data_IF_442849997632
#
_entry.id   IF_442849997632
#
_cell.length_a   1.000
_cell.length_b   1.000
_cell.length_c   1.000
_cell.angle_alpha   90.00
_cell.angle_beta   90.00
_cell.angle_gamma   90.00
#
_symmetry.space_group_name_H-M   'P 1'
#
loop_
_entity.id
_entity.type
_entity.pdbx_description
1 polymer ?
#
# COMPACT_ATOMS: atom_id res chain seq x y z
N UNK A 1 46.71 -49.61 -14.46
CA UNK A 1 46.51 -48.24 -13.83
C UNK A 1 45.39 -47.16 -14.13
N UNK A 2 44.12 -47.17 -13.96
CA UNK A 2 43.43 -46.20 -14.27
C UNK A 2 43.93 -44.95 -14.02
N UNK A 3 44.24 -43.97 -14.64
CA UNK A 3 44.63 -42.74 -13.74
C UNK A 3 43.83 -41.55 -13.30
N UNK A 4 44.23 -41.03 -12.41
CA UNK A 4 43.81 -39.60 -11.42
C UNK A 4 42.34 -38.92 -12.72
N UNK A 5 42.80 -38.92 -13.75
CA UNK A 5 41.97 -37.92 -14.61
C UNK A 5 40.27 -38.32 -14.46
N UNK A 6 40.34 -39.31 -14.54
CA UNK A 6 38.88 -40.09 -14.17
C UNK A 6 38.16 -39.66 -12.89
N UNK A 7 38.35 -39.42 -11.68
CA UNK A 7 38.11 -38.96 -10.19
C UNK A 7 37.94 -37.78 -10.76
N UNK A 8 38.75 -36.74 -11.21
CA UNK A 8 38.85 -35.23 -11.62
C UNK A 8 37.66 -34.81 -12.46
N UNK A 9 37.39 -35.81 -13.59
CA UNK A 9 36.12 -35.22 -14.53
C UNK A 9 34.89 -35.46 -13.62
N UNK A 10 35.11 -36.63 -13.27
CA UNK A 10 33.93 -36.84 -12.11
C UNK A 10 33.32 -35.81 -11.29
N UNK A 11 34.32 -35.18 -10.07
CA UNK A 11 34.74 -33.93 -9.38
C UNK A 11 33.82 -32.57 -10.30
N UNK A 12 34.64 -32.43 -11.03
CA UNK A 12 33.96 -31.63 -12.45
C UNK A 12 32.59 -31.54 -12.84
N UNK A 13 32.23 -32.66 -13.14
CA UNK A 13 30.33 -32.88 -13.56
C UNK A 13 29.82 -32.66 -12.37
N UNK A 14 30.02 -33.60 -11.38
CA UNK A 14 29.43 -33.23 -10.44
C UNK A 14 28.96 -31.69 -9.42
N UNK A 15 30.52 -30.96 -9.72
CA UNK A 15 30.03 -29.70 -9.71
C UNK A 15 29.39 -28.69 -10.21
N UNK A 16 29.93 -28.89 -11.47
CA UNK A 16 28.85 -27.98 -12.96
C UNK A 16 27.32 -28.98 -12.14
N UNK A 17 26.76 -29.97 -12.14
CA UNK A 17 25.42 -29.98 -11.72
C UNK A 17 24.96 -29.77 -10.73
N UNK A 18 25.88 -29.76 -9.55
CA UNK A 18 25.57 -29.08 -8.35
C UNK A 18 25.46 -26.93 -8.34
N UNK A 19 25.67 -26.73 -9.83
CA UNK A 19 25.25 -25.29 -9.83
C UNK A 19 24.07 -25.20 -11.04
N UNK A 20 23.93 -26.41 -11.30
CA UNK A 20 22.78 -26.53 -12.43
C UNK A 20 21.60 -27.34 -11.65
N UNK A 21 21.75 -27.58 -10.68
CA UNK A 21 20.11 -27.42 -10.16
C UNK A 21 19.36 -26.80 -9.99
N UNK A 22 18.29 -26.61 -10.47
CA UNK A 22 17.35 -25.74 -10.54
C UNK A 22 17.16 -25.87 -9.03
N UNK A 23 17.31 -24.99 -7.90
CA UNK A 23 16.42 -24.15 -6.69
C UNK A 23 14.99 -24.68 -7.02
N UNK A 24 14.60 -25.49 -5.94
CA UNK A 24 13.12 -25.63 -5.99
C UNK A 24 12.66 -24.68 -6.02
N UNK A 25 12.79 -23.40 -6.45
CA UNK A 25 11.97 -22.11 -6.35
C UNK A 25 10.59 -22.53 -6.91
N UNK A 26 9.60 -22.41 -6.41
CA UNK A 26 8.16 -22.94 -6.62
C UNK A 26 8.03 -21.58 -8.00
N UNK A 27 7.39 -22.44 -8.79
CA UNK A 27 7.59 -21.39 -10.15
C UNK A 27 6.28 -19.77 -9.96
N UNK A 28 6.94 -18.61 -10.34
CA UNK A 28 6.36 -17.59 -9.94
C UNK A 28 4.65 -17.68 -10.27
N UNK A 29 4.23 -17.39 -9.40
CA UNK A 29 2.64 -17.61 -8.94
C UNK A 29 1.89 -16.06 -10.04
N UNK A 30 1.73 -16.14 -11.46
CA UNK A 30 0.90 -14.51 -12.12
C UNK A 30 -0.47 -14.87 -12.23
N UNK A 31 -0.47 -13.08 -11.80
CA UNK A 31 -2.25 -13.18 -11.67
C UNK A 31 -2.68 -13.01 -13.14
N UNK A 32 -4.19 -13.23 -13.15
CA UNK A 32 -4.70 -13.55 -14.55
C UNK A 32 -5.40 -12.00 -14.77
N UNK A 33 -4.38 -12.07 -16.42
CA UNK A 33 -5.21 -11.17 -17.35
C UNK A 33 -6.00 -10.82 -17.46
N UNK A 34 -6.89 -9.37 -17.39
CA UNK A 34 -8.89 -9.48 -17.60
C UNK A 34 -8.50 -8.58 -18.96
N UNK A 35 -9.80 -9.12 -19.03
CA UNK A 35 -10.21 -8.13 -20.57
C UNK A 35 -11.27 -7.35 -20.45
N UNK A 36 -11.11 -5.89 -21.60
CA UNK A 36 -11.86 -4.84 -21.62
C UNK A 36 -13.12 -4.98 -21.20
N UNK A 37 -14.64 -6.15 -21.33
CA UNK A 37 -15.70 -6.75 -21.30
C UNK A 37 -15.78 -6.51 -19.41
N UNK A 38 -14.99 -6.73 -18.57
CA UNK A 38 -14.60 -6.60 -17.57
C UNK A 38 -15.14 -5.57 -17.07
N UNK A 39 -16.51 -5.23 -15.91
CA UNK A 39 -16.60 -4.09 -15.33
C UNK A 39 -16.37 -4.33 -14.06
N UNK A 40 -15.32 -4.01 -13.09
CA UNK A 40 -15.40 -3.77 -11.62
C UNK A 40 -16.51 -3.00 -10.84
N UNK A 41 -17.02 -3.83 -10.26
CA UNK A 41 -18.13 -3.25 -8.86
C UNK A 41 -16.89 -2.06 -8.26
N UNK A 42 -17.64 -0.79 -8.25
CA UNK A 42 -16.92 -0.06 -7.49
C UNK A 42 -17.50 1.13 -6.82
N UNK A 43 -17.96 1.94 -5.49
CA UNK A 43 -18.17 3.09 -5.15
C UNK A 43 -17.82 4.44 -4.46
N UNK A 44 -16.29 4.19 -4.86
CA UNK A 44 -15.73 5.16 -4.30
C UNK A 44 -14.36 4.87 -5.25
N UNK A 45 -14.46 6.32 -5.63
CA UNK A 45 -12.88 6.58 -6.52
C UNK A 45 -11.49 8.08 -5.86
N UNK A 46 -10.56 7.25 -5.82
CA UNK A 46 -10.03 8.28 -5.06
C UNK A 46 -8.31 8.25 -5.83
N UNK A 47 -8.00 9.40 -6.49
CA UNK A 47 -6.84 9.56 -6.66
C UNK A 47 -5.82 10.17 -5.80
N UNK A 48 -5.17 9.55 -5.75
CA UNK A 48 -3.60 9.99 -4.65
C UNK A 48 -2.45 9.85 -5.07
N UNK A 49 -2.45 9.83 -6.37
CA UNK A 49 -1.11 9.94 -7.26
C UNK A 49 -0.53 11.15 -7.27
N UNK A 50 -1.00 12.31 -7.41
CA UNK A 50 -0.35 13.36 -6.82
C UNK A 50 -0.94 14.78 -6.12
N UNK A 51 -0.24 15.75 -5.47
CA UNK A 51 -1.00 16.65 -5.32
C UNK A 51 -1.93 17.31 -5.66
N UNK A 52 -2.10 17.66 -7.04
CA UNK A 52 -3.03 18.23 -8.50
C UNK A 52 -4.00 17.48 -8.13
N UNK A 53 -3.61 16.09 -8.26
CA UNK A 53 -5.00 15.06 -8.74
C UNK A 53 -5.62 15.48 -7.33
N UNK A 54 -5.17 15.41 -6.15
CA UNK A 54 -5.85 15.41 -4.76
C UNK A 54 -6.82 16.80 -4.60
N UNK A 55 -6.13 17.74 -5.44
CA UNK A 55 -6.68 19.18 -5.42
C UNK A 55 -7.55 19.18 -6.55
N UNK A 56 -7.74 18.21 -7.24
CA UNK A 56 -8.69 18.54 -8.59
C UNK A 56 -9.89 17.37 -8.32
N UNK A 57 -9.63 16.50 -7.58
CA UNK A 57 -10.51 15.86 -6.85
C UNK A 57 -11.78 16.18 -5.81
N UNK A 58 -11.16 16.75 -4.79
CA UNK A 58 -11.50 18.27 -3.62
C UNK A 58 -12.29 19.08 -4.57
N UNK A 59 -11.89 20.16 -5.41
CA UNK A 59 -12.67 21.07 -6.10
C UNK A 59 -13.69 20.24 -6.51
N UNK A 60 -13.53 19.08 -7.81
CA UNK A 60 -15.09 18.64 -8.21
C UNK A 60 -15.95 17.88 -7.34
N UNK A 61 -15.84 17.62 -5.61
CA UNK A 61 -16.55 17.67 -4.40
C UNK A 61 -17.67 18.55 -4.55
N UNK A 62 -17.06 20.05 -4.67
CA UNK A 62 -17.29 20.92 -4.43
C UNK A 62 -17.39 22.03 -2.85
N UNK A 63 -18.08 22.72 -2.51
CA UNK A 63 -18.57 23.60 -1.41
C UNK A 63 -18.83 21.69 -0.09
N UNK A 64 -17.95 22.15 0.62
CA UNK A 64 -18.09 21.47 2.09
C UNK A 64 -18.98 21.83 3.13
N UNK A 65 -19.78 22.84 2.49
CA UNK A 65 -21.19 23.62 3.48
C UNK A 65 -21.74 22.05 3.27
N UNK A 66 -22.44 21.97 2.05
CA UNK A 66 -23.43 20.68 1.66
C UNK A 66 -23.12 19.32 2.41
N UNK A 67 -24.30 18.61 3.03
CA UNK A 67 -23.95 17.74 3.74
C UNK A 67 -23.53 16.49 2.68
N UNK A 68 -23.93 16.49 1.28
CA UNK A 68 -23.54 15.25 0.52
C UNK A 68 -22.09 15.13 0.02
N UNK A 69 -21.11 17.14 0.14
CA UNK A 69 -20.23 16.72 -0.76
C UNK A 69 -18.93 16.54 0.33
N UNK A 70 -19.62 17.08 1.53
CA UNK A 70 -19.07 16.72 3.63
C UNK A 70 -19.37 15.04 3.40
N UNK A 71 -20.09 14.24 3.33
CA UNK A 71 -19.83 12.39 3.11
C UNK A 71 -19.12 12.41 1.49
N UNK A 72 -18.76 12.98 0.79
CA UNK A 72 -18.25 12.28 -0.76
C UNK A 72 -16.51 12.72 0.07
N UNK A 73 -16.47 14.05 0.46
CA UNK A 73 -15.09 14.07 1.18
C UNK A 73 -14.45 13.28 2.58
N UNK A 74 -15.62 12.87 3.41
CA UNK A 74 -15.13 12.09 4.33
C UNK A 74 -14.58 10.51 3.68
N UNK A 75 -15.16 10.25 2.61
CA UNK A 75 -15.14 8.51 2.14
C UNK A 75 -13.24 8.74 1.40
N UNK A 76 -13.06 9.99 1.02
CA UNK A 76 -11.79 10.67 0.67
C UNK A 76 -10.42 9.75 1.74
N UNK A 77 -11.26 10.66 3.02
CA UNK A 77 -10.25 11.07 4.02
C UNK A 77 -10.29 9.35 5.12
N UNK A 78 -11.21 8.20 4.73
CA UNK A 78 -11.11 7.38 5.17
C UNK A 78 -10.28 6.41 4.53
N UNK A 79 -10.08 6.40 2.86
CA UNK A 79 -9.57 6.17 2.14
C UNK A 79 -7.79 6.32 2.42
N UNK A 80 -7.92 7.37 2.62
CA UNK A 80 -6.57 7.72 2.62
C UNK A 80 -5.93 7.46 4.04
N UNK A 81 -6.28 7.31 5.17
CA UNK A 81 -5.93 6.84 5.95
C UNK A 81 -5.97 5.95 6.33
N UNK A 82 -6.92 4.67 5.41
CA UNK A 82 -6.76 3.86 5.26
C UNK A 82 -5.38 3.02 4.52
N UNK A 83 -4.98 3.82 3.59
CA UNK A 83 -3.54 3.36 2.90
C UNK A 83 -2.40 3.91 3.91
N UNK A 84 -2.35 5.15 4.55
CA UNK A 84 -1.66 5.68 5.37
C UNK A 84 -1.25 4.27 6.63
N UNK A 85 -2.61 3.71 7.23
CA UNK A 85 -1.93 3.49 8.73
C UNK A 85 -1.14 1.75 8.25
N UNK A 86 -0.69 2.02 7.09
CA UNK A 86 0.18 0.37 6.86
C UNK A 86 1.02 0.06 7.65
N UNK A 87 0.52 -0.96 8.67
CA UNK A 87 1.26 -2.02 9.36
C UNK A 87 2.79 -2.88 8.78
N UNK A 88 3.47 -3.28 9.02
CA UNK A 88 4.25 -4.34 7.88
C UNK A 88 3.68 -5.57 7.60
N UNK A 89 2.26 -5.39 7.68
CA UNK A 89 1.34 -6.37 6.40
C UNK A 89 0.93 -5.82 5.06
N UNK A 90 1.34 -4.80 4.65
CA UNK A 90 0.85 -4.39 3.80
C UNK A 90 -0.41 -3.06 3.59
N UNK A 91 -0.60 -2.63 2.36
CA UNK A 91 -1.49 -1.27 2.33
C UNK A 91 -3.05 -1.70 2.37
N UNK A 92 -4.00 -1.31 3.20
CA UNK A 92 -4.93 -1.73 3.74
C UNK A 92 -5.96 -0.98 2.11
N UNK A 93 -6.45 -1.64 1.52
CA UNK A 93 -7.63 -1.13 0.21
C UNK A 93 -9.07 -0.97 0.79
N UNK A 94 -9.58 -0.09 1.05
CA UNK A 94 -11.08 -0.41 1.77
C UNK A 94 -11.99 -0.90 0.56
N UNK A 95 -13.37 -1.60 0.84
CA UNK A 95 -14.13 -2.67 0.48
C UNK A 95 -14.82 -1.26 -1.13
N UNK A 96 -15.33 -2.20 -2.09
CA UNK A 96 -15.79 -1.05 -3.36
C UNK A 96 -14.95 0.35 -3.46
N UNK A 97 -13.56 0.12 -3.23
CA UNK A 97 -12.73 1.11 -3.93
C UNK A 97 -11.89 1.23 -5.07
N UNK A 98 -11.98 2.58 -5.89
CA UNK A 98 -10.97 2.39 -7.19
C UNK A 98 -9.85 3.95 -6.28
N UNK A 99 -8.83 2.90 -6.38
CA UNK A 99 -7.82 3.88 -5.57
C UNK A 99 -6.75 3.90 -6.56
N UNK A 100 -6.17 5.39 -6.80
CA UNK A 100 -4.69 5.41 -7.84
C UNK A 100 -3.62 6.25 -6.59
N UNK A 101 -2.39 5.59 -7.00
CA UNK A 101 -1.38 5.37 -6.09
C UNK A 101 0.19 5.81 -7.05
N UNK A 102 1.16 6.48 -6.60
CA UNK A 102 1.79 6.45 -7.77
C UNK A 102 3.53 5.82 -6.62
N UNK A 103 4.04 5.15 -7.09
CA UNK A 103 5.27 4.19 -6.67
C UNK A 103 6.48 4.65 -7.19
N UNK A 104 7.91 4.64 -6.60
CA UNK A 104 8.90 4.59 -7.13
C UNK A 104 9.03 3.20 -7.63
N UNK A 105 9.72 3.05 -8.65
CA UNK A 105 9.86 1.86 -9.19
C UNK A 105 11.25 1.35 -10.18
N UNK A 106 11.61 0.71 -10.00
CA UNK A 106 13.06 0.29 -10.47
C UNK A 106 12.85 -1.00 -11.93
N UNK A 107 13.44 -0.84 -12.92
CA UNK A 107 13.73 -1.90 -14.18
C UNK A 107 14.40 -2.68 -13.72
N UNK A 108 14.18 -4.09 -14.18
CA UNK A 108 14.68 -5.72 -13.82
C UNK A 108 16.02 -6.27 -14.86
N UNK A 109 16.03 -5.51 -15.69
CA UNK A 109 16.83 -5.84 -17.03
C UNK A 109 17.41 -5.14 -17.52
N UNK A 110 18.17 -4.91 -17.59
CA UNK A 110 19.46 -3.89 -18.31
C UNK A 110 19.45 -4.23 -19.81
N UNK A 111 19.08 -5.16 -20.60
CA UNK A 111 18.94 -5.63 -21.51
C UNK A 111 17.69 -5.39 -22.15
N UNK A 112 17.00 -4.92 -22.03
CA UNK A 112 15.13 -5.36 -22.65
C UNK A 112 14.69 -3.67 -22.66
N UNK A 113 14.00 -3.52 -23.55
CA UNK A 113 12.95 -2.12 -23.91
C UNK A 113 12.55 -1.73 -22.81
N UNK A 114 12.48 -0.11 -22.11
CA UNK A 114 11.64 0.31 -21.38
C UNK A 114 10.18 0.52 -21.97
N UNK A 115 8.97 0.21 -20.90
CA UNK A 115 7.87 0.07 -20.79
C UNK A 115 7.30 0.97 -21.46
N UNK A 116 6.92 1.28 -22.45
CA UNK A 116 5.59 2.11 -22.81
C UNK A 116 4.71 2.62 -21.96
N UNK A 117 3.87 3.90 -21.93
CA UNK A 117 3.52 4.46 -21.26
C UNK A 117 2.33 3.52 -20.97
N UNK A 118 1.70 2.63 -21.46
CA UNK A 118 0.26 2.31 -21.48
C UNK A 118 0.51 0.34 -21.63
N UNK A 119 1.78 0.11 -21.09
CA UNK A 119 2.81 -1.15 -20.77
C UNK A 119 1.77 -1.77 -20.38
N UNK A 120 1.69 -3.19 -20.63
CA UNK A 120 0.60 -4.07 -19.75
C UNK A 120 1.29 -5.15 -18.92
N UNK A 121 0.96 -5.39 -17.68
CA UNK A 121 1.97 -6.02 -16.92
C UNK A 121 1.44 -7.25 -16.16
N UNK A 122 1.31 -8.58 -16.09
CA UNK A 122 1.01 -9.55 -14.99
C UNK A 122 1.42 -8.92 -13.92
N UNK A 123 0.84 -8.77 -12.45
CA UNK A 123 1.75 -9.30 -11.29
C UNK A 123 1.94 -10.50 -11.17
N UNK A 124 3.25 -10.29 -10.49
CA UNK A 124 3.69 -11.71 -10.37
C UNK A 124 4.15 -12.19 -8.69
N UNK A 125 3.95 -12.96 -7.90
CA UNK A 125 4.34 -13.02 -6.60
C UNK A 125 5.75 -13.30 -6.82
N UNK A 126 6.69 -12.82 -5.69
CA UNK A 126 7.86 -13.07 -6.11
C UNK A 126 8.64 -11.55 -5.87
N UNK A 127 9.96 -12.26 -6.58
CA UNK A 127 10.82 -10.96 -6.78
C UNK A 127 12.03 -11.44 -8.42
N UNK A 128 11.77 -10.71 -9.11
CA UNK A 128 12.87 -11.18 -10.34
C UNK A 128 14.17 -12.28 -9.74
N UNK A 129 14.51 -12.76 -10.99
CA UNK A 129 15.89 -13.52 -10.48
C UNK A 129 16.77 -13.14 -10.72
N UNK A 130 17.47 -12.23 -9.77
CA UNK A 130 18.43 -11.47 -9.14
C UNK A 130 18.84 -11.55 -8.08
N UNK A 131 20.28 -11.80 -8.19
CA UNK A 131 20.94 -11.95 -6.43
C UNK A 131 20.93 -10.94 -6.08
N UNK A 132 21.14 -11.23 -4.52
CA UNK A 132 20.66 -10.34 -3.51
C UNK A 132 19.55 -9.36 -3.32
N UNK A 133 18.83 -9.63 -4.70
CA UNK A 133 17.70 -8.34 -5.29
C UNK A 133 16.72 -8.07 -3.43
N UNK A 134 16.00 -9.15 -3.03
CA UNK A 134 15.54 -9.95 -1.99
C UNK A 134 16.53 -8.35 -0.52
N UNK A 135 17.31 -8.30 -0.09
CA UNK A 135 17.96 -7.89 0.45
C UNK A 135 18.10 -6.40 0.23
N UNK A 136 18.60 -6.44 -0.82
CA UNK A 136 18.91 -4.87 -1.19
C UNK A 136 17.57 -4.06 -1.37
N UNK A 137 16.11 -4.35 -1.35
CA UNK A 137 14.85 -3.81 -1.57
C UNK A 137 15.13 -3.14 -0.18
N UNK A 138 15.21 -3.54 1.27
CA UNK A 138 14.71 -2.87 2.56
C UNK A 138 15.63 -2.16 2.33
N UNK A 139 16.71 -1.70 1.60
CA UNK A 139 17.80 -0.38 1.95
C UNK A 139 17.58 0.47 1.22
N UNK A 140 16.83 0.05 0.00
CA UNK A 140 16.10 1.22 -0.96
C UNK A 140 14.78 1.92 -0.23
N UNK A 141 14.16 1.31 0.61
CA UNK A 141 13.13 1.33 1.37
C UNK A 141 13.23 2.21 2.75
N UNK A 142 14.54 1.95 3.22
CA UNK A 142 14.77 2.90 4.19
C UNK A 142 15.86 4.53 3.75
N UNK A 143 15.49 4.68 2.55
CA UNK A 143 16.29 5.86 1.83
C UNK A 143 17.63 5.92 2.28
N UNK A 144 18.12 4.14 2.35
CA UNK A 144 19.79 4.52 2.22
C UNK A 144 20.00 4.71 0.92
N UNK A 145 19.56 4.14 0.09
CA UNK A 145 20.49 4.32 -1.68
C UNK A 145 19.32 5.43 -1.95
N UNK A 146 19.92 6.38 -2.42
CA UNK A 146 18.95 6.92 -4.09
C UNK A 146 18.15 6.55 -5.62
N UNK A 147 17.93 6.72 -5.78
CA UNK A 147 17.36 5.76 -7.07
C UNK A 147 18.35 5.88 -8.33
N UNK A 148 18.57 6.71 -8.52
CA UNK A 148 19.96 6.71 -9.48
C UNK A 148 21.13 5.11 -8.81
N UNK A 149 21.33 5.32 -7.60
CA UNK A 149 22.19 4.54 -7.16
C UNK A 149 21.75 3.25 -7.35
N UNK A 150 20.26 3.05 -6.59
CA UNK A 150 19.62 1.88 -6.38
C UNK A 150 19.37 1.33 -8.08
N UNK A 151 19.11 1.81 -9.04
CA UNK A 151 18.67 1.19 -10.24
C UNK A 151 20.19 1.04 -11.18
N UNK A 152 21.31 1.62 -10.83
CA UNK A 152 22.85 1.11 -11.24
C UNK A 152 22.77 -0.36 -10.75
N UNK A 153 22.83 -0.35 -9.18
CA UNK A 153 22.96 -1.98 -8.55
C UNK A 153 22.02 -2.89 -9.11
N UNK A 154 21.05 -2.89 -9.10
CA UNK A 154 19.79 -3.69 -9.68
C UNK A 154 20.77 -3.71 -11.47
N UNK A 155 20.96 -3.18 -12.09
CA UNK A 155 21.19 -3.57 -13.02
C UNK A 155 22.75 -4.50 -12.98
N UNK A 156 23.46 -3.95 -12.38
CA UNK A 156 24.78 -4.57 -12.26
C UNK A 156 24.64 -5.84 -11.66
N UNK A 157 23.76 -5.96 -10.73
CA UNK A 157 23.47 -7.78 -10.37
C UNK A 157 22.79 -8.71 -11.23
N UNK A 158 21.76 -7.90 -12.25
CA UNK A 158 21.12 -8.93 -13.54
C UNK A 158 22.57 -8.88 -14.68
N UNK A 159 23.29 -8.16 -14.67
CA UNK A 159 24.32 -8.41 -15.32
C UNK A 159 25.59 -9.23 -15.12
N UNK A 160 25.49 -9.69 -13.61
CA UNK A 160 25.97 -10.85 -13.01
C UNK A 160 27.35 -10.18 -12.43
N UNK A 161 27.24 -8.55 -12.10
CA UNK A 161 28.75 -8.16 -12.33
C UNK A 161 30.01 -8.47 -11.24
N UNK A 162 30.99 -8.65 -11.25
CA UNK A 162 32.11 -9.89 -10.95
C UNK A 162 31.60 -8.57 -9.44
N UNK A 163 32.56 -8.91 -7.96
CA UNK A 163 32.17 -8.47 -6.98
C UNK A 163 33.37 -7.10 -6.61
N UNK A 164 34.09 -8.00 -7.38
CA UNK A 164 35.60 -6.78 -6.93
C UNK A 164 35.22 -5.81 -8.17
N UNK A 165 34.49 -5.96 -9.22
CA UNK A 165 34.51 -4.74 -10.46
C UNK A 165 33.32 -3.36 -9.60
N UNK A 166 32.57 -4.07 -8.81
CA UNK A 166 31.71 -2.94 -7.71
C UNK A 166 32.93 -1.95 -7.49
N UNK A 167 32.45 -0.52 -7.71
CA UNK A 167 33.05 0.87 -6.36
C UNK A 167 32.79 0.51 -5.11
N UNK A 168 33.95 0.89 -4.35
CA UNK A 168 33.71 1.00 -2.86
C UNK A 168 32.28 1.51 -2.02
N UNK A 169 32.07 2.16 -2.41
CA UNK A 169 30.65 2.92 -2.14
C UNK A 169 29.45 1.54 -2.18
N UNK A 170 29.08 1.06 -3.82
CA UNK A 170 28.43 -0.01 -3.70
C UNK A 170 28.70 -1.12 -3.17
N UNK A 171 30.16 -1.54 -2.86
CA UNK A 171 30.40 -2.98 -2.44
C UNK A 171 29.93 -2.73 -0.97
N UNK A 172 30.40 -1.32 -0.08
CA UNK A 172 29.61 -1.39 1.40
C UNK A 172 28.36 -1.18 1.69
N UNK A 173 27.32 -1.13 0.57
CA UNK A 173 25.77 -1.40 0.02
C UNK A 173 25.40 -3.24 0.37
N UNK A 174 26.52 -3.79 -0.63
CA UNK A 174 26.13 -5.28 -0.47
C UNK A 174 26.41 -5.66 0.79
N UNK A 175 27.78 -5.36 1.04
CA UNK A 175 28.17 -6.02 2.27
C UNK A 175 27.19 -5.43 3.94
N UNK A 176 26.21 -4.47 3.40
CA UNK A 176 25.64 -4.14 4.29
C UNK A 176 24.05 -5.51 4.28
N UNK A 177 24.07 -5.25 3.05
CA UNK A 177 22.72 -6.24 2.45
C UNK A 177 22.77 -7.27 2.99
N UNK A 178 24.00 -8.04 2.50
CA UNK A 178 24.29 -9.61 3.14
C UNK A 178 26.15 -9.41 3.09
N UNK A 179 26.46 -9.97 4.60
CA UNK A 179 27.84 -9.66 5.15
C UNK A 179 29.01 -11.18 3.97
N UNK A 180 28.09 -12.11 3.54
CA UNK A 180 28.45 -12.82 2.74
C UNK A 180 28.32 -12.31 1.04
N UNK A 181 28.09 -11.39 0.71
CA UNK A 181 27.79 -10.94 -0.46
C UNK A 181 28.85 -11.24 -0.95
N UNK A 182 30.31 -10.83 -0.68
CA UNK A 182 31.71 -11.47 -2.02
C UNK A 182 31.70 -13.13 -2.19
N UNK A 183 30.91 -13.74 -1.97
CA UNK A 183 30.96 -15.13 -1.60
C UNK A 183 29.58 -15.83 -2.68
N UNK A 184 28.63 -14.86 -2.86
CA UNK A 184 27.63 -15.01 -3.23
C UNK A 184 27.44 -14.54 -4.70
N UNK A 185 28.10 -13.24 -5.13
CA UNK A 185 28.49 -12.46 -6.17
C UNK A 185 29.35 -13.22 -7.15
N UNK A 186 28.72 -13.37 -8.38
CA UNK A 186 30.64 -13.76 -9.03
C UNK A 186 32.06 -13.12 -8.54
N UNK A 187 32.81 -13.62 -8.93
CA UNK A 187 34.31 -13.68 -8.84
C UNK A 187 35.22 -13.73 -9.49
N UNK A 188 36.11 -12.64 -10.39
CA UNK A 188 37.16 -13.39 -10.86
C UNK A 188 37.87 -14.53 -10.84
N UNK A 189 38.32 -14.61 -9.50
CA UNK A 189 39.39 -15.73 -9.01
C UNK A 189 38.48 -17.01 -9.25
N UNK A 190 37.42 -16.88 -9.00
CA UNK A 190 36.29 -18.14 -9.58
C UNK A 190 36.13 -18.72 -11.23
N UNK A 191 35.88 -17.46 -11.21
CA UNK A 191 35.65 -17.60 -13.01
C UNK A 191 37.03 -17.52 -13.90
N UNK A 192 38.06 -17.41 -13.24
CA UNK A 192 39.54 -17.67 -13.50
C UNK A 192 39.83 -19.04 -13.66
N UNK A 193 38.62 -20.35 -13.12
CA UNK A 193 38.79 -21.57 -13.21
C UNK A 193 38.52 -21.87 -14.42
N UNK A 194 37.24 -21.37 -14.91
CA UNK A 194 36.57 -21.34 -16.25
C UNK A 194 36.75 -21.24 -17.81
N UNK A 195 37.95 -19.92 -17.77
CA UNK A 195 37.69 -18.85 -18.96
C UNK A 195 38.74 -19.47 -19.65
N UNK A 196 39.89 -20.45 -19.90
CA UNK A 196 40.95 -20.60 -20.62
C UNK A 196 40.66 -21.16 -21.84
N UNK A 197 39.58 -21.11 -22.23
CA UNK A 197 38.84 -21.18 -23.81
C UNK A 197 37.81 -20.27 -24.59
N UNK A 198 38.59 -18.60 -24.49
CA UNK A 198 37.63 -17.96 -25.44
C UNK A 198 38.23 -17.37 -26.36
N UNK A 199 38.12 -16.89 -28.03
CA UNK A 199 39.30 -16.36 -28.47
C UNK A 199 38.61 -14.86 -28.97
N UNK A 200 40.03 -14.29 -28.66
CA UNK A 200 39.94 -12.70 -29.11
C UNK A 200 39.15 -11.97 -30.13
N UNK A 201 38.27 -12.66 -30.69
CA UNK A 201 37.73 -12.05 -32.15
C UNK A 201 36.29 -11.12 -31.37
N UNK A 202 35.33 -11.81 -30.37
CA UNK A 202 34.33 -10.98 -29.81
C UNK A 202 33.91 -9.85 -29.10
N UNK A 203 35.63 -8.97 -29.07
CA UNK A 203 35.31 -7.94 -28.46
C UNK A 203 35.14 -6.26 -29.15
N UNK A 204 34.35 -6.57 -30.62
CA UNK A 204 34.20 -5.35 -31.21
C UNK A 204 32.73 -5.60 -31.52
N UNK A 205 31.77 -5.30 -30.51
CA UNK A 205 30.68 -5.10 -30.45
C UNK A 205 30.21 -4.24 -29.48
N UNK A 206 29.50 -3.30 -30.08
CA UNK A 206 28.76 -1.85 -28.82
C UNK A 206 28.23 -2.58 -27.74
N UNK A 207 28.15 -3.60 -26.64
CA UNK A 207 27.63 -4.48 -26.21
C UNK A 207 28.02 -4.61 -24.80
N UNK A 208 27.15 -4.43 -23.70
CA UNK A 208 27.59 -4.30 -22.32
C UNK A 208 28.27 -6.15 -22.05
N UNK A 209 29.21 -6.46 -22.07
CA UNK A 209 29.86 -7.26 -21.32
C UNK A 209 29.36 -8.52 -20.22
N UNK A 210 28.61 -9.02 -20.40
CA UNK A 210 28.57 -9.87 -19.08
C UNK A 210 29.80 -10.04 -17.94
N UNK A 211 29.36 -9.66 -16.57
CA UNK A 211 30.51 -9.62 -15.37
C UNK A 211 31.23 -8.22 -15.47
N UNK A 212 31.05 -7.36 -16.56
CA UNK A 212 31.79 -6.62 -16.27
C UNK A 212 30.85 -5.18 -15.26
N UNK A 213 31.66 -4.11 -14.24
CA UNK A 213 30.47 -2.94 -13.81
C UNK A 213 30.45 -1.74 -15.00
N UNK A 214 28.88 -1.37 -14.75
CA UNK A 214 28.72 0.40 -15.76
C UNK A 214 28.32 0.85 -14.62
N UNK A 215 28.22 2.14 -15.44
CA UNK A 215 27.94 3.22 -14.49
C UNK A 215 26.36 3.39 -14.96
N UNK A 216 25.69 3.94 -13.97
CA UNK A 216 24.18 4.49 -14.52
C UNK A 216 23.83 5.47 -15.91
N UNK A 217 24.85 6.26 -16.57
CA UNK A 217 24.80 6.65 -17.76
C UNK A 217 25.02 5.92 -18.93
N UNK A 218 25.81 4.58 -18.55
CA UNK A 218 26.12 4.27 -19.50
C UNK A 218 24.93 2.80 -20.12
N UNK A 219 24.23 2.89 -19.06
CA UNK A 219 23.01 1.70 -19.42
C UNK A 219 21.37 2.69 -19.04
N UNK A 220 21.77 3.80 -18.99
CA UNK A 220 20.50 4.92 -19.72
C UNK A 220 20.43 4.88 -20.88
N UNK A 221 21.59 5.32 -21.14
CA UNK A 221 22.29 5.65 -22.77
C UNK A 221 21.51 4.50 -23.61
N UNK A 222 22.43 3.26 -23.26
CA UNK A 222 21.73 2.18 -24.23
C UNK A 222 20.15 1.89 -24.08
N UNK A 223 20.05 1.75 -22.37
CA UNK A 223 18.27 1.68 -22.51
C UNK A 223 17.19 2.04 -23.22
N UNK A 224 18.08 3.50 -22.97
CA UNK A 224 16.92 4.45 -23.92
C UNK A 224 16.76 4.61 -25.51
N UNK A 225 18.03 3.69 -26.07
CA UNK A 225 18.33 3.23 -27.53
C UNK A 225 17.53 2.07 -27.69
N UNK A 226 16.90 1.82 -26.97
CA UNK A 226 15.85 0.06 -27.06
C UNK A 226 14.44 0.25 -27.25
N UNK A 227 13.99 -0.34 -27.87
CA UNK A 227 12.34 -0.23 -28.13
C UNK A 227 12.16 -1.53 -28.72
N UNK A 228 10.38 -1.92 -27.68
CA UNK A 228 9.83 -3.17 -28.49
C UNK A 228 9.52 -2.94 -29.50
N UNK A 229 9.58 -4.59 -30.21
CA UNK A 229 9.07 -5.12 -31.13
C UNK A 229 7.91 -5.48 -31.39
N UNK A 230 7.50 -5.97 -30.20
CA UNK A 230 6.54 -6.33 -30.07
C UNK A 230 4.82 -5.04 -29.97
N UNK A 231 3.76 -5.48 -30.11
CA UNK A 231 2.96 -5.14 -30.24
C UNK A 231 2.02 -5.07 -29.10
N UNK A 232 1.62 -4.07 -28.52
CA UNK A 232 0.76 -4.00 -27.52
C UNK A 232 -0.52 -4.66 -27.66
N UNK A 233 -0.51 -5.23 -26.83
CA UNK A 233 -2.59 -5.89 -26.72
C UNK A 233 -3.64 -4.78 -26.94
N UNK A 234 -4.26 -4.83 -27.62
CA UNK A 234 -5.58 -4.16 -27.40
C UNK A 234 -6.28 -4.12 -26.72
N UNK A 235 -6.61 -5.27 -26.14
CA UNK A 235 -7.75 -5.67 -25.49
C UNK A 235 -7.67 -6.53 -23.85
N UNK A 236 -7.53 -5.33 -23.29
CA UNK A 236 -6.84 -5.73 -21.97
C UNK A 236 -7.57 -4.21 -20.91
N UNK A 237 -7.71 -4.64 -20.10
CA UNK A 237 -8.50 -3.71 -18.43
C UNK A 237 -6.87 -3.88 -17.69
N UNK A 238 -6.97 -5.19 -16.98
CA UNK A 238 -5.98 -4.97 -15.49
C UNK A 238 -5.60 -6.17 -15.23
N UNK A 239 -4.53 -6.23 -14.50
CA UNK A 239 -4.20 -7.90 -13.87
C UNK A 239 -4.90 -7.73 -12.84
N UNK A 240 -5.31 -9.06 -12.18
CA UNK A 240 -5.50 -9.74 -11.07
C UNK A 240 -3.96 -9.81 -10.47
N UNK A 241 -3.81 -8.99 -8.97
CA UNK A 241 -3.34 -9.41 -7.56
C UNK A 241 -3.25 -11.00 -7.80
N UNK A 242 -1.83 -11.62 -7.59
CA UNK A 242 -1.48 -13.07 -7.68
C UNK A 242 -2.61 -13.08 -5.86
N UNK A 243 -3.22 -14.74 -5.67
CA UNK A 243 -4.26 -14.84 -4.56
C UNK A 243 -5.01 -13.90 -3.98
N UNK A 244 -5.67 -12.68 -4.73
CA UNK A 244 -6.35 -11.88 -4.54
C UNK A 244 -7.04 -11.41 -5.08
N UNK A 245 -8.63 -10.91 -4.25
CA UNK A 245 -9.55 -9.86 -5.83
C UNK A 245 -9.36 -8.65 -6.33
N UNK A 246 -8.42 -8.33 -5.99
CA UNK A 246 -7.33 -7.13 -6.45
C UNK A 246 -7.24 -7.10 -7.90
N UNK A 247 -8.22 -5.98 -8.84
CA UNK A 247 -7.59 -5.64 -9.74
C UNK A 247 -6.29 -4.15 -9.75
N UNK A 248 -5.31 -4.32 -10.72
CA UNK A 248 -4.27 -3.30 -10.70
C UNK A 248 -4.15 -3.08 -12.36
N UNK A 249 -4.11 -1.52 -12.49
CA UNK A 249 -3.86 -1.14 -14.02
C UNK A 249 -2.46 0.27 -13.40
N UNK A 250 -1.89 -0.27 -14.60
CA UNK A 250 -0.36 0.23 -14.38
C UNK A 250 -0.40 1.53 -15.48
N UNK A 251 0.43 2.37 -14.97
CA UNK A 251 0.58 3.13 -16.54
C UNK A 251 2.21 3.60 -15.73
N UNK A 252 2.70 3.25 -16.74
CA UNK A 252 4.57 3.88 -16.63
C UNK A 252 4.63 4.91 -17.05
N UNK A 253 5.68 5.66 -16.36
CA UNK A 253 6.29 7.10 -16.38
C UNK A 253 7.71 6.61 -16.09
N UNK A 254 7.94 6.24 -16.85
CA UNK A 254 9.53 5.71 -17.66
C UNK A 254 10.13 4.45 -16.72
N UNK A 255 11.27 4.61 -16.41
CA UNK A 255 12.13 3.24 -14.99
C UNK A 255 11.56 3.80 -13.99
N UNK A 256 11.68 4.89 -13.57
CA UNK A 256 11.71 5.76 -12.04
C UNK A 256 10.46 5.59 -11.29
N UNK A 257 9.31 5.14 -11.73
CA UNK A 257 7.92 5.78 -11.43
C UNK A 257 6.65 5.09 -12.33
N UNK A 258 6.17 4.16 -11.32
CA UNK A 258 4.80 3.56 -12.09
C UNK A 258 3.51 4.28 -11.06
N UNK A 259 2.31 4.83 -11.89
CA UNK A 259 1.31 5.24 -11.49
C UNK A 259 -0.02 3.77 -11.30
N UNK A 260 -0.32 3.25 -10.09
CA UNK A 260 -1.01 2.18 -10.23
C UNK A 260 -2.86 2.47 -9.52
N UNK A 261 -4.11 2.27 -10.49
CA UNK A 261 -4.99 1.70 -9.93
C UNK A 261 -5.38 0.74 -9.50
N UNK A 262 -5.71 0.65 -8.14
CA UNK A 262 -6.03 -0.56 -7.42
C UNK A 262 -7.49 -0.76 -7.63
N UNK A 263 -8.06 -1.97 -7.69
CA UNK A 263 -9.99 -1.67 -7.67
C UNK A 263 -10.03 -3.19 -6.94
N UNK A 264 -10.22 -2.89 -5.32
CA UNK A 264 -11.11 -3.59 -4.61
C UNK A 264 -12.81 -3.79 -4.88
N UNK A 265 -13.21 -4.72 -5.69
CA UNK A 265 -14.59 -5.24 -6.10
C UNK A 265 -15.52 -5.93 -5.34
N UNK A 266 -14.59 -6.22 -3.74
CA UNK A 266 -15.36 -7.16 -2.93
C UNK A 266 -16.03 -5.89 -1.75
N UNK A 267 -17.02 -6.28 -1.07
CA UNK A 267 -17.39 -5.60 0.15
C UNK A 267 -16.47 -5.65 1.53
N UNK A 268 -15.49 -6.24 1.36
CA UNK A 268 -14.55 -6.16 2.97
C UNK A 268 -13.54 -5.62 2.15
N UNK A 269 -12.37 -4.94 3.04
CA UNK A 269 -11.17 -3.74 2.56
C UNK A 269 -9.76 -5.46 2.23
N UNK A 270 -9.07 -5.02 1.80
CA UNK A 270 -7.99 -6.46 1.05
C UNK A 270 -6.95 -5.61 1.42
N UNK A 271 -6.06 -6.26 2.26
CA UNK A 271 -5.14 -5.85 2.27
C UNK A 271 -3.71 -6.51 1.43
N UNK A 272 -2.67 -5.57 0.81
CA UNK A 272 -1.55 -5.86 -0.20
C UNK A 272 -0.23 -5.41 0.17
N UNK A 273 0.81 -6.61 0.44
CA UNK A 273 2.22 -6.19 0.80
C UNK A 273 2.57 -6.15 -0.74
N UNK A 274 2.75 -5.01 -1.64
CA UNK A 274 3.00 -4.68 -2.43
C UNK A 274 4.74 -5.12 -3.41
N UNK A 275 5.41 -4.87 -1.76
CA UNK A 275 6.63 -5.68 -1.91
C UNK A 275 6.71 -7.36 -2.25
N UNK A 276 5.98 -7.94 -1.82
CA UNK A 276 5.91 -9.53 -2.22
C UNK A 276 5.78 -9.74 -3.88
N UNK A 277 5.51 -8.60 -4.81
CA UNK A 277 5.48 -8.70 -6.04
C UNK A 277 6.20 -7.87 -6.80
N UNK A 278 6.57 -8.64 -8.25
CA UNK A 278 6.48 -7.32 -9.25
C UNK A 278 5.83 -7.50 -10.72
N UNK A 279 6.07 -7.09 -11.04
CA UNK A 279 5.40 -6.40 -12.29
C UNK A 279 6.02 -6.82 -13.61
N UNK A 280 5.71 -7.82 -14.08
CA UNK A 280 6.08 -8.25 -16.05
C UNK A 280 5.36 -8.25 -16.74
N UNK A 281 6.34 -7.71 -17.84
CA UNK A 281 5.57 -7.00 -18.53
C UNK A 281 4.77 -8.46 -19.45
N UNK A 282 3.90 -8.19 -19.95
CA UNK A 282 3.35 -9.50 -21.34
C UNK A 282 4.02 -8.97 -22.32
N UNK A 283 4.64 -8.68 -23.20
CA UNK A 283 5.72 -7.84 -24.05
C UNK A 283 6.94 -8.86 -23.91
N UNK A 284 8.13 -9.70 -24.10
CA UNK A 284 8.68 -10.56 -23.10
C UNK A 284 10.06 -9.64 -23.63
N UNK A 285 9.92 -8.60 -24.97
CA UNK A 285 11.23 -8.12 -25.05
C UNK A 285 11.51 -6.12 -24.19
N UNK A 286 10.28 -6.34 -23.45
CA UNK A 286 10.04 -5.03 -22.48
C UNK A 286 10.39 -5.41 -20.77
N UNK A 287 11.33 -4.56 -20.16
CA UNK A 287 11.78 -5.05 -18.82
C UNK A 287 10.66 -4.65 -17.82
N UNK A 288 10.87 -6.37 -16.64
CA UNK A 288 9.88 -5.79 -15.70
C UNK A 288 10.34 -5.33 -14.93
N UNK A 289 9.72 -4.82 -14.10
CA UNK A 289 9.32 -3.55 -12.65
C UNK A 289 9.25 -4.11 -11.55
N UNK A 290 10.32 -3.69 -10.35
CA UNK A 290 10.52 -3.83 -9.40
C UNK A 290 9.74 -2.82 -8.43
N UNK A 291 8.66 -2.46 -7.96
CA UNK A 291 7.68 -1.63 -6.97
C UNK A 291 8.84 -1.14 -5.82
N UNK A 292 9.68 -0.49 -5.50
CA UNK A 292 10.58 -0.19 -4.70
C UNK A 292 9.96 -0.18 -3.09
N UNK A 293 8.87 0.42 -2.95
CA UNK A 293 8.23 1.04 -1.70
C UNK A 293 7.24 0.19 -0.94
N UNK A 294 6.92 -0.09 0.20
CA UNK A 294 5.95 -0.66 0.38
C UNK A 294 5.01 0.53 0.48
N UNK A 295 5.28 1.96 0.44
CA UNK A 295 3.98 3.13 0.30
C UNK A 295 4.78 4.13 -0.56
N UNK A 296 4.11 4.73 -1.17
CA UNK A 296 4.10 5.48 -2.19
C UNK A 296 4.41 7.30 -1.36
N UNK A 297 5.09 8.02 -1.86
CA UNK A 297 5.02 9.51 -0.91
C UNK A 297 4.18 10.17 -1.50
N UNK A 298 3.06 10.10 0.21
CA UNK A 298 2.42 10.45 0.18
C UNK A 298 2.09 12.12 1.38
N UNK A 299 3.37 12.23 1.91
CA UNK A 299 3.69 13.84 2.78
C UNK A 299 2.51 15.15 2.42
N UNK A 300 2.80 15.33 0.76
CA UNK A 300 2.06 16.42 0.24
C UNK A 300 1.08 16.61 0.64
N UNK A 301 0.01 15.02 -0.07
CA UNK A 301 -1.22 14.73 -0.31
C UNK A 301 -1.60 14.78 1.57
N UNK A 302 -1.40 14.30 2.44
CA UNK A 302 -1.40 14.67 3.73
C UNK A 302 -1.65 15.85 3.80
N UNK A 303 -0.67 16.88 3.71
CA UNK A 303 -0.50 18.22 4.07
C UNK A 303 -2.34 18.40 3.18
N UNK A 304 -2.38 18.21 2.55
CA UNK A 304 -3.40 18.82 1.62
C UNK A 304 -4.94 18.58 2.66
N UNK A 305 -4.68 17.19 2.34
CA UNK A 305 -6.01 16.76 2.92
C UNK A 305 -6.33 17.38 4.51
N UNK A 306 -5.07 17.14 5.53
CA UNK A 306 -5.48 17.53 6.81
C UNK A 306 -5.70 19.60 6.67
N UNK A 307 -5.48 20.14 5.83
CA UNK A 307 -5.59 21.89 5.70
C UNK A 307 -7.54 21.81 4.87
N UNK A 308 -7.68 20.49 4.66
CA UNK A 308 -9.22 20.40 3.99
C UNK A 308 -10.05 19.87 4.86
N UNK A 309 -9.40 19.41 5.83
CA UNK A 309 -10.20 18.61 7.03
C UNK A 309 -10.54 19.34 8.28
N UNK A 310 -9.13 20.25 8.12
CA UNK A 310 -9.75 21.59 9.42
C UNK A 310 -10.63 22.96 8.70
N UNK A 311 -10.35 22.92 7.67
CA UNK A 311 -11.87 23.85 6.85
C UNK A 311 -13.22 23.17 7.25
N UNK A 312 -13.19 21.74 6.89
CA UNK A 312 -14.27 21.06 6.96
C UNK A 312 -14.88 21.37 8.76
N UNK A 313 -13.69 20.70 9.66
CA UNK A 313 -14.16 21.01 10.93
C UNK A 313 -14.67 22.56 11.28
N UNK A 314 -13.79 23.67 10.90
CA UNK A 314 -14.57 25.12 10.69
C UNK A 314 -16.38 24.90 10.08
N UNK A 315 -16.49 24.47 8.95
CA UNK A 315 -17.81 24.25 8.71
C UNK A 315 -18.56 23.20 9.39
N UNK A 316 -18.39 22.15 10.43
CA UNK A 316 -19.29 21.08 10.35
C UNK A 316 -19.14 22.41 12.23
N UNK A 317 -18.00 22.76 12.64
CA UNK A 317 -17.76 23.55 14.13
C UNK A 317 -17.80 24.89 14.28
N UNK A 318 -19.40 25.01 14.24
CA UNK A 318 -19.93 25.98 15.55
C UNK A 318 -19.54 25.79 16.44
N UNK A 319 -19.53 24.37 16.57
CA UNK A 319 -19.04 23.67 18.42
C UNK A 319 -17.50 23.43 18.16
N UNK A 320 -16.54 24.42 17.43
CA UNK A 320 -15.16 23.94 17.89
C UNK A 320 -14.74 25.06 19.00
N UNK A 321 -15.46 26.07 19.66
CA UNK A 321 -15.32 26.51 21.11
C UNK A 321 -15.67 25.67 22.10
N UNK A 322 -16.53 24.76 22.06
CA UNK A 322 -17.08 23.97 22.85
C UNK A 322 -16.55 22.42 23.11
N UNK A 323 -15.66 22.13 22.33
CA UNK A 323 -14.21 20.98 22.53
C UNK A 323 -13.38 21.06 23.76
N UNK A 324 -13.47 20.13 24.68
CA UNK A 324 -12.52 20.06 25.81
C UNK A 324 -11.39 20.42 25.30
N UNK A 325 -10.23 20.52 25.92
CA UNK A 325 -8.69 20.65 25.67
C UNK A 325 -8.44 19.34 25.00
N UNK A 326 -8.69 18.09 25.75
CA UNK A 326 -7.90 16.64 24.92
C UNK A 326 -8.90 16.72 23.37
N UNK A 327 -9.95 16.69 23.61
CA UNK A 327 -10.15 17.09 21.82
C UNK A 327 -9.29 17.57 21.16
N UNK A 328 -9.26 19.15 21.59
CA UNK A 328 -8.13 19.94 21.13
C UNK A 328 -6.86 19.42 20.93
N UNK A 329 -6.80 18.78 21.94
CA UNK A 329 -4.91 18.32 21.07
C UNK A 329 -5.10 17.29 20.28
N UNK A 330 -6.42 16.71 19.95
CA UNK A 330 -6.30 15.47 19.24
C UNK A 330 -6.85 15.94 18.03
N UNK A 331 -7.65 17.29 17.72
CA UNK A 331 -7.68 18.00 16.45
C UNK A 331 -6.11 18.68 15.59
N UNK A 332 -5.41 18.58 16.24
CA UNK A 332 -4.27 19.46 15.63
C UNK A 332 -3.37 18.02 15.81
N UNK A 333 -3.27 17.45 16.13
CA UNK A 333 -2.54 16.00 16.40
C UNK A 333 -2.77 15.37 14.91
N UNK A 334 -4.08 15.53 14.64
CA UNK A 334 -4.27 14.17 13.29
C UNK A 334 -5.92 14.72 13.20
N UNK A 335 -5.69 15.97 12.44
CA UNK A 335 -6.90 16.36 11.55
C UNK A 335 -7.63 16.15 10.71
N UNK A 336 -7.19 14.48 10.07
CA UNK A 336 -7.93 14.28 8.92
C UNK A 336 -9.05 13.26 9.82
N UNK A 337 -8.07 12.43 10.61
CA UNK A 337 -9.57 12.01 11.45
C UNK A 337 -9.97 12.45 12.52
N UNK A 338 -10.06 13.23 12.69
CA UNK A 338 -10.92 14.56 13.80
C UNK A 338 -12.04 14.72 12.83
N UNK A 339 -12.00 14.95 11.07
CA UNK A 339 -13.11 15.37 10.66
C UNK A 339 -13.74 13.81 10.63
N UNK A 340 -13.42 12.92 10.69
CA UNK A 340 -13.86 11.63 10.44
C UNK A 340 -14.62 11.30 11.56
N UNK A 341 -14.29 11.72 12.62
CA UNK A 341 -14.84 11.44 13.90
C UNK A 341 -16.18 12.17 14.34
N UNK A 342 -15.97 13.54 14.15
CA UNK A 342 -16.99 14.48 13.73
C UNK A 342 -18.35 13.89 12.97
N UNK A 343 -17.72 13.88 11.75
CA UNK A 343 -18.88 13.89 10.80
C UNK A 343 -19.65 12.24 11.40
N UNK A 344 -18.71 11.50 11.94
CA UNK A 344 -19.46 10.46 12.60
C UNK A 344 -20.50 10.89 13.90
N UNK A 345 -20.21 11.84 14.58
CA UNK A 345 -20.59 12.50 15.68
C UNK A 345 -22.36 12.75 15.10
N UNK A 346 -21.74 13.40 13.81
CA UNK A 346 -23.08 13.66 13.21
C UNK A 346 -24.34 13.23 13.07
N UNK A 347 -23.48 11.86 12.30
CA UNK A 347 -24.49 11.14 12.01
C UNK A 347 -25.13 9.92 13.13
N UNK A 348 -24.56 9.60 14.29
CA UNK A 348 -25.41 9.38 15.38
C UNK A 348 -26.18 10.32 16.17
N UNK A 349 -25.77 11.42 16.05
CA UNK A 349 -26.71 12.11 16.94
C UNK A 349 -27.97 12.27 15.53
N UNK A 350 -27.92 12.59 14.42
CA UNK A 350 -29.45 13.01 13.47
C UNK A 350 -30.07 11.41 13.35
N UNK A 351 -29.49 10.48 13.60
CA UNK A 351 -29.95 9.11 13.95
C UNK A 351 -30.74 8.45 15.52
N UNK A 352 -30.18 9.32 16.30
CA UNK A 352 -30.86 8.93 17.37
C UNK A 352 -32.11 10.26 17.92
N UNK A 353 -31.78 11.51 17.46
CA UNK A 353 -32.72 12.12 17.40
C UNK A 353 -34.29 12.19 16.80
N UNK A 354 -33.73 11.48 15.61
CA UNK A 354 -34.63 10.83 14.75
C UNK A 354 -35.71 9.40 15.35
N UNK A 355 -35.38 8.52 16.22
CA UNK A 355 -35.34 7.82 16.86
C UNK A 355 -36.24 7.64 17.95
N UNK A 356 -35.57 9.02 18.91
CA UNK A 356 -35.75 9.06 20.51
C UNK A 356 -36.09 10.57 20.37
N UNK A 357 -36.75 11.42 19.89
CA UNK A 357 -37.14 12.50 20.06
C UNK A 357 -37.55 13.18 20.63
N UNK A 358 -38.09 12.88 21.98
CA UNK A 358 -38.16 13.34 23.25
C UNK A 358 -37.26 12.90 23.90
N UNK A 359 -35.96 12.09 23.20
CA UNK A 359 -34.98 11.72 24.91
C UNK A 359 -33.81 12.76 24.73
N UNK A 360 -33.74 12.99 25.96
CA UNK A 360 -32.26 13.84 26.13
C UNK A 360 -31.26 13.37 26.81
N UNK A 361 -30.33 14.49 27.23
CA UNK A 361 -29.20 13.99 28.04
C UNK A 361 -29.52 12.69 29.14
N UNK A 362 -28.80 11.49 28.75
CA UNK A 362 -28.81 10.08 30.08
C UNK A 362 -29.64 9.53 29.70
N UNK A 363 -30.68 10.06 28.67
CA UNK A 363 -31.49 8.94 28.19
C UNK A 363 -31.55 8.14 26.30
N UNK A 364 -32.38 7.84 26.07
CA UNK A 364 -32.50 6.30 25.18
C UNK A 364 -31.76 6.96 23.97
N UNK A 365 -31.66 8.47 23.59
CA UNK A 365 -31.61 9.16 22.42
C UNK A 365 -29.64 9.50 22.50
N UNK A 366 -29.29 9.15 24.14
CA UNK A 366 -27.73 9.60 24.48
C UNK A 366 -27.45 8.63 24.52
N UNK A 367 -27.82 6.77 25.06
CA UNK A 367 -26.92 5.47 24.83
C UNK A 367 -27.05 5.12 23.33
N UNK A 368 -27.66 5.75 22.52
CA UNK A 368 -27.81 5.32 21.35
C UNK A 368 -26.87 5.81 20.36
N UNK A 369 -26.43 6.93 20.78
CA UNK A 369 -25.48 8.39 19.99
C UNK A 369 -24.09 7.45 20.44
N UNK A 370 -23.67 7.12 21.83
CA UNK A 370 -22.59 6.83 22.10
C UNK A 370 -22.48 5.50 21.40
N UNK A 371 -23.44 4.94 21.49
CA UNK A 371 -23.16 3.28 20.80
C UNK A 371 -22.60 3.43 19.53
N UNK A 372 -23.59 3.94 18.93
CA UNK A 372 -23.50 4.60 17.13
C UNK A 372 -22.60 5.01 16.57
N UNK A 373 -21.83 6.07 17.64
CA UNK A 373 -21.00 6.74 17.24
C UNK A 373 -19.62 6.32 17.35
N UNK A 374 -19.54 5.68 18.50
CA UNK A 374 -18.53 4.83 18.70
C UNK A 374 -18.28 3.79 18.12
N UNK A 375 -19.15 2.72 17.63
CA UNK A 375 -19.02 2.12 16.10
C UNK A 375 -18.52 2.53 15.02
N UNK A 376 -19.19 3.73 14.67
CA UNK A 376 -18.99 4.16 13.52
C UNK A 376 -17.34 4.71 13.47
N UNK A 377 -16.71 5.30 14.70
CA UNK A 377 -15.94 5.46 14.37
C UNK A 377 -14.55 4.23 14.29
N UNK A 378 -15.13 2.98 15.26
CA UNK A 378 -14.22 1.91 14.49
C UNK A 378 -13.98 1.54 13.56
N UNK A 379 -15.21 1.43 12.75
CA UNK A 379 -15.33 1.47 11.36
C UNK A 379 -14.19 1.73 10.18
N UNK A 380 -14.29 3.26 10.43
CA UNK A 380 -13.63 3.84 9.65
C UNK A 380 -12.34 4.45 10.25
N UNK A 381 -11.50 4.55 11.33
CA UNK A 381 -10.65 4.09 12.06
C UNK A 381 -9.70 3.31 12.67
N UNK A 382 -10.63 2.23 13.25
CA UNK A 382 -10.30 1.51 14.06
C UNK A 382 -10.07 1.55 15.53
N UNK A 383 -10.24 0.11 15.92
CA UNK A 383 -10.52 0.45 17.62
C UNK A 383 -9.47 1.74 18.51
N UNK A 384 -8.07 1.63 18.18
CA UNK A 384 -7.67 2.15 18.87
C UNK A 384 -7.89 3.43 18.97
N UNK A 385 -7.95 4.13 17.78
CA UNK A 385 -8.22 5.42 17.04
C UNK A 385 -9.87 5.70 18.04
N UNK A 386 -10.31 4.82 18.19
CA UNK A 386 -11.73 5.18 18.27
C UNK A 386 -11.70 5.37 20.24
N UNK A 387 -11.02 4.16 20.65
CA UNK A 387 -10.73 4.20 21.97
C UNK A 387 -10.46 6.14 22.46
N UNK A 388 -9.11 6.25 21.57
CA UNK A 388 -8.47 7.50 22.11
C UNK A 388 -9.15 8.68 21.88
N UNK A 389 -10.03 8.80 20.78
CA UNK A 389 -10.44 9.24 20.15
C UNK A 389 -12.02 9.24 21.94
N UNK A 390 -12.66 8.98 21.68
CA UNK A 390 -13.70 8.40 23.10
C UNK A 390 -13.41 8.83 24.29
N UNK A 391 -12.22 8.34 24.03
CA UNK A 391 -11.43 8.78 26.25
C UNK A 391 -11.66 10.17 26.19
N UNK A 392 -10.77 10.58 24.69
CA UNK A 392 -10.85 12.70 24.94
C UNK A 392 -12.00 13.39 25.46
N UNK A 393 -13.08 12.64 24.55
CA UNK A 393 -14.71 13.53 24.72
C UNK A 393 -15.11 12.90 26.16
N UNK A 394 -14.91 12.24 26.86
CA UNK A 394 -15.49 11.52 28.21
C UNK A 394 -14.11 12.57 29.18
N UNK A 395 -13.61 13.08 28.97
CA UNK A 395 -12.73 14.08 29.85
C UNK A 395 -13.03 16.00 30.28
N UNK A 396 -14.41 15.66 30.25
CA UNK A 396 -15.36 16.84 30.79
C UNK A 396 -14.92 17.20 32.30
N UNK A 397 -14.11 17.69 32.93
CA UNK A 397 -14.27 18.18 34.04
C UNK A 397 -15.27 18.04 35.68
N UNK A 398 -16.57 18.79 34.19
CA UNK A 398 -18.10 18.84 35.16
C UNK A 398 -19.02 17.64 34.92
N UNK A 399 -18.74 16.58 34.07
CA UNK A 399 -19.46 15.61 33.74
C UNK A 399 -19.76 15.08 35.25
N UNK A 400 -20.81 14.59 35.72
CA UNK A 400 -20.46 13.79 37.38
C UNK A 400 -20.09 12.21 36.47
N UNK A 401 -20.01 11.79 37.51
CA UNK A 401 -18.48 10.43 36.93
C UNK A 401 -20.16 9.58 37.02
N UNK A 402 -21.39 9.20 37.08
CA UNK A 402 -22.10 8.28 37.15
C UNK A 402 -22.67 8.64 35.62
N UNK A 403 -22.76 9.66 35.23
CA UNK A 403 -23.36 9.46 33.90
C UNK A 403 -21.87 9.65 32.59
N UNK A 404 -20.55 9.59 32.90
CA UNK A 404 -19.05 9.50 32.22
C UNK A 404 -19.27 7.80 32.37
N UNK A 405 -19.64 6.96 33.34
CA UNK A 405 -19.46 5.79 33.22
C UNK A 405 -20.35 5.43 32.46
N UNK A 406 -22.15 6.28 32.41
CA UNK A 406 -22.45 5.36 30.92
C UNK A 406 -21.80 5.24 29.59
N UNK A 407 -22.12 6.41 29.56
CA UNK A 407 -21.23 7.08 27.93
C UNK A 407 -19.76 5.94 27.96
N UNK A 408 -19.22 6.05 28.89
CA UNK A 408 -17.61 5.04 28.70
C UNK A 408 -18.14 3.58 28.09
N UNK A 409 -19.22 3.39 29.17
CA UNK A 409 -19.94 1.96 28.81
C UNK A 409 -21.07 1.78 27.77
N UNK A 410 -21.65 2.33 27.41
CA UNK A 410 -22.22 2.55 25.69
C UNK A 410 -21.28 2.66 25.23
N UNK A 411 -20.47 3.29 24.85
CA UNK A 411 -19.07 3.62 24.04
C UNK A 411 -18.66 2.01 23.62
N UNK A 412 -17.92 1.33 24.52
CA UNK A 412 -17.50 0.26 24.44
C UNK A 412 -18.37 -0.89 23.30
N UNK A 413 -19.32 -0.97 24.15
CA UNK A 413 -20.49 -1.89 23.39
C UNK A 413 -20.93 -1.74 22.16
N UNK A 414 -20.60 -0.15 21.66
CA UNK A 414 -20.25 0.29 20.24
C UNK A 414 -19.07 0.20 19.53
N UNK A 415 -18.34 -0.09 20.35
CA UNK A 415 -16.52 -0.43 19.95
C UNK A 415 -16.91 -2.26 19.47
N UNK A 416 -17.21 -2.73 20.58
CA UNK A 416 -17.22 -4.68 20.52
C UNK A 416 -18.08 -4.84 19.13
N UNK A 417 -19.82 -3.95 18.98
CA UNK A 417 -20.40 -4.65 18.14
C UNK A 417 -19.87 -4.02 16.61
N UNK A 418 -19.37 -3.27 16.26
CA UNK A 418 -18.81 -2.67 15.10
C UNK A 418 -17.66 -3.82 14.85
N UNK A 419 -16.73 -4.15 15.57
CA UNK A 419 -15.52 -5.23 15.76
C UNK A 419 -16.55 -6.41 15.10
N UNK A 420 -17.43 -7.39 16.01
CA UNK A 420 -18.40 -8.42 15.09
C UNK A 420 -18.41 -8.10 13.73
N UNK A 421 -19.05 -6.93 13.64
CA UNK A 421 -19.70 -6.72 12.39
C UNK A 421 -18.77 -7.07 11.37
N UNK A 422 -17.64 -6.13 11.64
CA UNK A 422 -16.29 -6.23 10.61
C UNK A 422 -16.03 -7.08 10.01
N UNK A 423 -15.67 -8.08 11.15
CA UNK A 423 -15.22 -9.85 11.39
C UNK A 423 -15.91 -10.64 10.10
N UNK A 424 -17.30 -10.30 10.30
CA UNK A 424 -18.13 -11.58 9.07
C UNK A 424 -18.23 -10.92 8.04
N UNK A 425 -17.95 -8.89 7.75
CA UNK A 425 -18.26 -8.83 6.41
C UNK A 425 -19.31 -7.75 6.43
N UNK A 426 -20.24 -7.76 7.58
CA UNK A 426 -21.53 -7.62 7.29
C UNK A 426 -21.83 -6.02 7.87
N UNK A 427 -21.09 -5.56 7.66
CA UNK A 427 -21.13 -3.94 8.54
C UNK A 427 -21.09 -3.36 8.02
N UNK A 428 -22.74 -2.41 8.03
CA UNK A 428 -23.96 -1.45 7.44
C UNK A 428 -24.35 -0.81 8.51
N UNK A 429 -24.64 0.42 8.36
CA UNK A 429 -24.65 1.74 8.84
C UNK A 429 -26.29 1.05 10.02
N UNK A 430 -26.92 1.34 8.90
CA UNK A 430 -28.73 0.50 9.30
C UNK A 430 -28.60 -0.95 10.58
N UNK A 431 -27.28 -2.20 10.22
CA UNK A 431 -27.11 -3.34 10.95
C UNK A 431 -26.70 -2.52 12.42
N UNK A 432 -25.76 -1.59 12.43
CA UNK A 432 -25.64 -0.83 13.79
C UNK A 432 -26.63 -0.62 14.42
N UNK A 433 -27.27 0.48 13.60
CA UNK A 433 -28.76 1.48 14.68
C UNK A 433 -29.60 0.55 14.68
N UNK A 434 -29.93 -0.94 14.32
CA UNK A 434 -30.70 -1.63 14.58
C UNK A 434 -30.30 -2.21 16.05
N UNK A 435 -28.68 -2.84 15.93
CA UNK A 435 -28.84 -3.35 17.25
C UNK A 435 -28.05 -2.94 17.98
N UNK A 436 -28.15 -1.25 18.10
CA UNK A 436 -28.10 0.02 19.52
C UNK A 436 -29.72 -0.43 19.55
N UNK A 437 -30.56 -0.32 18.67
CA UNK A 437 -32.26 0.23 19.65
C UNK A 437 -32.80 -1.41 20.10
N UNK A 438 -31.70 -2.41 19.50
CA UNK A 438 -32.24 -3.96 20.80
C UNK A 438 -31.66 -4.09 21.71
N UNK A 439 -30.42 -3.41 21.73
CA UNK A 439 -29.42 -3.16 23.20
C UNK A 439 -29.85 -2.39 23.77
N UNK A 440 -30.80 -1.01 23.70
CA UNK A 440 -31.79 -0.57 24.32
C UNK A 440 -33.01 -0.87 24.70
N UNK A 441 -34.03 -1.85 23.96
CA UNK A 441 -35.17 -2.63 24.08
C UNK A 441 -35.10 -3.61 25.07
N UNK A 442 -33.81 -4.25 25.44
CA UNK A 442 -33.13 -5.66 25.74
C UNK A 442 -32.69 -4.90 27.39
N UNK A 443 -32.51 -3.55 27.45
CA UNK A 443 -31.95 -3.17 28.72
C UNK A 443 -30.73 -3.04 29.08
N UNK A 444 -29.78 -3.19 27.68
CA UNK A 444 -28.00 -3.92 27.99
C UNK A 444 -27.14 -2.61 27.82
N UNK A 445 -28.03 -1.49 27.13
CA UNK A 445 -27.36 -0.20 27.59
C UNK A 445 -27.51 0.57 28.69
N UNK A 446 -26.87 1.09 29.19
CA UNK A 446 -26.53 1.66 30.96
C UNK A 446 -27.86 3.46 30.02
N UNK A 447 -29.12 3.60 30.89
CA UNK A 447 -29.54 4.96 30.67
C UNK A 447 -29.76 5.38 32.14
N UNK A 448 -29.34 6.82 32.12
CA UNK A 448 -30.11 7.15 33.94
C UNK A 448 -31.19 7.92 33.88
N UNK A 449 -31.57 8.44 33.00
CA UNK A 449 -32.80 8.97 32.88
C UNK A 449 -34.32 7.73 32.15
N UNK A 450 -34.91 7.59 33.36
CA UNK A 450 -35.69 5.96 32.51
C UNK A 450 -36.89 7.60 32.65
N UNK A 451 -37.15 7.14 30.91
CA UNK A 451 -38.36 7.86 30.98
C UNK A 451 -39.53 6.84 31.32
N UNK A 452 -40.44 7.64 31.42
CA UNK A 452 -41.81 7.14 32.05
C UNK A 452 -42.77 6.65 30.82
#
# INVERSE_FOLDING_TARGET
MKGPLHVKLKLLIILILLNLLPSCASKPIGGDIIFNDYKPNYETEVDFSTPDKVRQQIKKIGNLNNPENQRKFIKVLIAFYNITRTDQQGILFPARTKTTLKFNSFCASSKKAIPTQNEIFQWVQGLPDIQLIKQIIPLINLSQLDAPTAQTLIWNLENRTHYEDYPENLKKFLNKADRNAKFILPSRLRTQIIDEILPQEIKDAKSLVTGQYYEFAAYKERIESLRSKEKLPTNYFASRIPKTPILALTTSHDFESQTITFINPENTSQRIAVSDYFLNPVRSDVQPIILASTMPPLDEIQKILEEFSLKLLGYMASQYPTLNDSEKTLVKKYPIQSAIVFYNAMIAENNAEKLYPQSGVNGKADAFRHYVWSGLITRDLNESSAREFLNAHEQNPRQPRIEKEMDEFNNELGIIAAKSLLNTGSFENEKLFQKASNEIINGNLRILNNEK
#
